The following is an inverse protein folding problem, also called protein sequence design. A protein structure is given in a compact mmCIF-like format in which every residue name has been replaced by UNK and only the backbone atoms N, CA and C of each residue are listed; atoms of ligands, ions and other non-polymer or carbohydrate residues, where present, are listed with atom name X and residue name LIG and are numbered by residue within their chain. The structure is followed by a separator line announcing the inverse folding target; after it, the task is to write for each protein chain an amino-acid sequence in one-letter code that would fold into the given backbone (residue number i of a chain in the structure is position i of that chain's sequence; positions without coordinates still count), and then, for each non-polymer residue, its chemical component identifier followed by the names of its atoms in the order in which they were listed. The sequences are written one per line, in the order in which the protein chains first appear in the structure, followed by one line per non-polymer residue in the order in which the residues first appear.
data_IF_266912419951
#
_entry.id   IF_266912419951
#
_cell.length_a   1.000
_cell.length_b   1.000
_cell.length_c   1.000
_cell.angle_alpha   90.00
_cell.angle_beta   90.00
_cell.angle_gamma   90.00
#
_symmetry.space_group_name_H-M   'P 1'
#
loop_
_entity.id
_entity.type
_entity.pdbx_description
1 polymer ?
#
# COMPACT_ATOMS: atom_id res chain seq x y z
N UNK A 1 -15.98 -28.70 -16.88
CA UNK A 1 -14.64 -28.90 -17.62
C UNK A 1 -14.26 -28.22 -16.10
N UNK A 2 -13.24 -28.40 -15.76
CA UNK A 2 -12.47 -27.88 -14.33
C UNK A 2 -12.46 -27.06 -13.95
N UNK A 3 -12.19 -27.09 -12.92
CA UNK A 3 -11.84 -25.95 -11.86
C UNK A 3 -10.96 -25.26 -11.86
N UNK A 4 -10.58 -23.82 -11.72
CA UNK A 4 -9.54 -23.44 -11.22
C UNK A 4 -9.64 -22.53 -9.98
N UNK A 5 -9.96 -23.08 -9.22
CA UNK A 5 -9.91 -22.29 -7.75
C UNK A 5 -8.38 -22.15 -7.60
N UNK A 6 -7.88 -20.86 -8.40
CA UNK A 6 -6.74 -20.41 -7.99
C UNK A 6 -6.13 -19.18 -7.12
N UNK A 7 -6.08 -19.76 -6.01
CA UNK A 7 -5.04 -18.93 -5.19
C UNK A 7 -5.79 -17.32 -4.82
N UNK A 8 -6.85 -17.27 -4.01
CA UNK A 8 -7.17 -15.99 -3.24
C UNK A 8 -6.06 -15.57 -2.11
N UNK A 9 -5.11 -15.07 -2.68
CA UNK A 9 -4.26 -14.35 -1.27
C UNK A 9 -5.22 -13.53 -0.93
N UNK A 10 -5.28 -13.38 0.67
CA UNK A 10 -5.96 -12.63 1.42
C UNK A 10 -6.44 -10.97 0.56
N UNK A 11 -7.51 -11.33 -0.30
CA UNK A 11 -7.64 -9.58 -0.83
C UNK A 11 -8.99 -9.76 0.40
N UNK A 12 -9.05 -8.09 0.80
CA UNK A 12 -9.91 -7.60 1.70
C UNK A 12 -10.02 -6.59 1.01
N UNK A 13 -11.20 -6.76 0.00
CA UNK A 13 -11.39 -5.18 -0.91
C UNK A 13 -11.63 -4.24 0.23
N UNK A 14 -12.35 -4.01 1.31
CA UNK A 14 -12.33 -3.01 1.81
C UNK A 14 -11.40 -2.29 2.24
N UNK A 15 -10.33 -2.74 1.82
CA UNK A 15 -8.99 -1.61 2.13
C UNK A 15 -8.18 -0.66 0.74
N UNK A 16 -9.15 -1.18 -0.48
CA UNK A 16 -8.80 -0.67 -1.59
C UNK A 16 -9.64 0.39 -2.04
N UNK A 17 -10.68 0.61 -1.40
CA UNK A 17 -11.88 1.45 -2.07
C UNK A 17 -11.54 2.68 -0.96
N UNK A 18 -11.48 3.84 -2.11
CA UNK A 18 -12.02 5.34 -1.60
C UNK A 18 -13.03 6.34 -1.84
N UNK A 19 -13.07 6.77 -0.80
CA UNK A 19 -14.77 7.72 -1.21
C UNK A 19 -14.37 9.01 -1.55
N UNK A 20 -14.87 9.68 -2.76
CA UNK A 20 -14.90 10.88 -3.16
C UNK A 20 -15.98 11.41 -2.65
N UNK A 21 -15.93 12.74 -2.26
CA UNK A 21 -17.00 13.79 -2.07
C UNK A 21 -16.54 14.81 -2.62
N UNK A 22 -17.73 16.06 -2.85
CA UNK A 22 -17.59 17.54 -3.37
C UNK A 22 -17.59 17.34 -5.00
N UNK A 23 -17.47 16.37 -5.70
CA UNK A 23 -17.58 15.96 -7.36
C UNK A 23 -18.63 17.01 -7.86
N UNK A 24 -18.69 18.04 -8.88
CA UNK A 24 -19.64 18.56 -9.68
C UNK A 24 -20.54 17.96 -10.30
N UNK A 25 -21.79 18.62 -10.66
CA UNK A 25 -22.91 17.86 -10.68
C UNK A 25 -22.52 17.54 -12.48
N UNK A 26 -21.69 18.42 -13.08
CA UNK A 26 -21.29 18.82 -14.66
C UNK A 26 -20.50 17.50 -14.44
N UNK A 27 -19.50 17.13 -14.27
CA UNK A 27 -18.11 16.04 -14.63
C UNK A 27 -18.83 15.26 -14.41
N UNK A 28 -18.57 14.74 -15.61
CA UNK A 28 -19.02 13.28 -16.47
C UNK A 28 -17.87 12.18 -16.30
N UNK A 29 -18.73 10.98 -15.39
CA UNK A 29 -17.87 10.00 -14.44
C UNK A 29 -16.81 9.62 -15.66
N UNK A 30 -16.58 9.47 -16.65
CA UNK A 30 -15.43 8.80 -17.51
C UNK A 30 -14.03 9.88 -17.06
N UNK A 31 -14.60 11.28 -17.17
CA UNK A 31 -13.73 11.92 -16.84
C UNK A 31 -12.72 11.92 -14.81
N UNK A 32 -13.67 11.84 -14.07
CA UNK A 32 -13.45 11.69 -13.47
C UNK A 32 -12.81 10.12 -12.75
N UNK A 33 -12.84 8.76 -13.57
CA UNK A 33 -12.23 7.52 -13.81
C UNK A 33 -11.19 7.80 -14.52
N UNK A 34 -10.60 8.96 -15.73
CA UNK A 34 -10.03 9.09 -15.89
C UNK A 34 -8.83 9.76 -14.94
N UNK A 35 -8.97 10.80 -14.45
CA UNK A 35 -8.35 11.32 -13.58
C UNK A 35 -7.60 10.89 -12.15
N UNK A 36 -8.49 9.65 -11.55
CA UNK A 36 -8.02 9.04 -10.63
C UNK A 36 -7.44 7.79 -11.27
N UNK A 37 -7.55 7.36 -12.34
CA UNK A 37 -6.46 6.30 -12.91
C UNK A 37 -5.01 6.74 -13.21
N UNK A 38 -4.69 7.93 -12.69
CA UNK A 38 -3.83 7.96 -12.82
C UNK A 38 -2.71 7.88 -11.49
N UNK A 39 -3.28 7.61 -10.30
CA UNK A 39 -2.86 6.67 -9.20
C UNK A 39 -3.08 5.90 -8.93
N UNK A 40 -3.53 4.65 -10.13
CA UNK A 40 -3.62 3.33 -9.89
C UNK A 40 -4.46 2.78 -11.09
N UNK A 41 -4.86 1.31 -11.57
CA UNK A 41 -5.30 0.37 -11.74
C UNK A 41 -7.04 0.26 -10.93
N UNK A 42 -8.37 1.19 -11.85
CA UNK A 42 -9.51 1.08 -10.55
C UNK A 42 -9.93 -0.58 -11.42
N UNK A 43 -10.68 -0.97 -10.35
CA UNK A 43 -11.10 -2.84 -10.29
C UNK A 43 -12.85 -1.97 -10.39
N UNK A 44 -13.29 -1.37 -9.97
CA UNK A 44 -14.81 -1.05 -9.87
C UNK A 44 -15.02 0.26 -9.18
N UNK A 45 -16.19 0.77 -9.73
CA UNK A 45 -16.63 2.26 -9.18
C UNK A 45 -18.04 2.58 -8.88
N UNK A 46 -18.41 3.24 -7.99
CA UNK A 46 -19.73 2.81 -7.84
C UNK A 46 -20.33 4.87 -7.39
N UNK A 47 -21.41 5.60 -8.04
CA UNK A 47 -21.79 6.44 -7.75
C UNK A 47 -22.96 6.62 -7.34
N UNK A 48 -23.28 7.20 -6.05
CA UNK A 48 -24.57 7.18 -5.04
C UNK A 48 -25.51 8.00 -6.00
N UNK A 49 -24.94 8.90 -6.47
CA UNK A 49 -26.34 9.71 -6.57
C UNK A 49 -25.28 10.23 -8.15
N UNK A 50 -26.55 10.19 -9.24
CA UNK A 50 -25.78 10.65 -10.40
C UNK A 50 -25.63 12.36 -10.99
N UNK A 51 -26.15 13.41 -9.99
CA UNK A 51 -26.47 14.59 -9.93
C UNK A 51 -25.96 15.36 -8.92
N UNK A 52 -24.62 14.79 -8.43
CA UNK A 52 -23.81 15.45 -7.53
C UNK A 52 -24.17 14.24 -5.89
N UNK A 53 -22.97 13.53 -5.62
CA UNK A 53 -23.11 13.02 -4.15
C UNK A 53 -21.66 12.04 -4.01
N UNK A 54 -21.16 11.37 -3.46
CA UNK A 54 -20.19 10.65 -3.29
C UNK A 54 -20.27 9.44 -4.22
N UNK A 55 -18.77 9.35 -4.56
CA UNK A 55 -18.48 8.33 -5.32
C UNK A 55 -17.28 7.06 -4.68
N UNK A 56 -17.48 6.46 -4.96
CA UNK A 56 -16.89 4.88 -4.62
C UNK A 56 -16.00 4.58 -5.89
N UNK A 57 -14.57 4.76 -5.40
CA UNK A 57 -13.34 3.97 -6.19
C UNK A 57 -12.94 2.93 -5.96
N UNK A 58 -12.65 1.53 -6.93
CA UNK A 58 -11.73 0.62 -5.80
C UNK A 58 -10.69 0.57 -6.61
N UNK A 59 -9.48 0.56 -5.95
CA UNK A 59 -8.32 0.15 -6.80
C UNK A 59 -7.83 -1.13 -6.51
N UNK A 60 -6.73 -2.08 -7.40
CA UNK A 60 -6.22 -3.14 -7.55
C UNK A 60 -5.48 -3.83 -6.04
N UNK A 61 -4.92 -2.44 -5.64
CA UNK A 61 -3.54 -3.01 -4.71
C UNK A 61 -3.65 -1.85 -3.45
N UNK A 62 -3.60 -1.94 -2.64
CA UNK A 62 -3.81 -0.79 -1.49
C UNK A 62 -2.68 0.48 -1.77
N UNK A 63 -0.97 0.19 -2.50
CA UNK A 63 0.03 0.76 -2.94
C UNK A 63 -1.04 1.85 -3.85
N UNK A 64 -1.85 1.86 -4.47
CA UNK A 64 -2.88 2.35 -5.00
C UNK A 64 -3.68 3.89 -4.28
N UNK A 65 -4.46 3.21 -3.30
CA UNK A 65 -4.82 4.16 -2.51
C UNK A 65 -3.69 4.90 -1.57
N UNK A 66 -2.40 4.58 -1.29
CA UNK A 66 -1.66 5.05 -0.53
C UNK A 66 -1.46 6.17 -1.89
N UNK A 67 -1.01 6.15 -2.68
CA UNK A 67 -0.39 7.10 -3.28
C UNK A 67 -1.15 8.08 -3.86
N UNK A 68 -2.57 8.29 -4.17
CA UNK A 68 -4.06 8.73 -4.48
C UNK A 68 -3.79 9.55 -3.18
N UNK A 69 -3.74 9.20 -1.52
CA UNK A 69 -3.80 9.72 -0.28
C UNK A 69 -2.76 10.67 -0.49
N UNK A 70 -1.68 10.22 -0.75
CA UNK A 70 -0.52 11.51 -0.78
C UNK A 70 -0.37 12.27 -2.05
N UNK A 71 -1.19 12.11 -2.75
CA UNK A 71 -1.44 13.09 -4.16
C UNK A 71 -2.60 14.36 -3.49
N UNK A 72 -2.84 14.33 -2.44
CA UNK A 72 -4.05 15.20 -1.75
C UNK A 72 -3.26 16.90 -1.55
N UNK A 73 -3.74 18.02 -1.98
CA UNK A 73 -5.51 18.11 -2.35
C UNK A 73 -5.62 17.50 -3.75
N UNK A 74 -7.01 16.91 -4.12
CA UNK A 74 -7.11 17.32 -5.24
C UNK A 74 -8.16 18.32 -6.05
N UNK A 75 -7.76 18.47 -7.47
CA UNK A 75 -8.76 19.14 -8.08
C UNK A 75 -9.32 18.55 -8.99
N UNK A 76 -10.78 18.93 -9.66
CA UNK A 76 -11.33 18.55 -10.86
C UNK A 76 -12.30 19.65 -11.37
N UNK A 77 -12.25 20.19 -12.73
CA UNK A 77 -13.08 21.08 -12.85
C UNK A 77 -13.02 22.43 -12.41
N UNK A 78 -12.03 22.57 -11.74
CA UNK A 78 -11.68 23.87 -10.80
C UNK A 78 -12.30 23.64 -9.62
N UNK A 79 -13.05 22.60 -9.19
CA UNK A 79 -13.59 22.27 -8.03
C UNK A 79 -12.73 21.20 -7.02
N UNK A 80 -12.41 21.80 -6.04
CA UNK A 80 -12.04 20.30 -4.63
C UNK A 80 -12.35 19.75 -4.38
N UNK A 81 -11.65 18.42 -4.73
CA UNK A 81 -12.87 17.47 -4.39
C UNK A 81 -11.73 16.22 -2.45
N UNK A 82 -12.92 16.31 -2.06
CA UNK A 82 -13.02 15.55 -0.87
C UNK A 82 -12.53 13.63 -0.88
N UNK A 83 -11.63 13.82 -1.26
CA UNK A 83 -10.73 12.53 -1.05
C UNK A 83 -10.58 12.02 0.28
N UNK A 84 -11.30 10.55 0.89
CA UNK A 84 -10.90 9.75 1.98
C UNK A 84 -11.46 8.06 2.01
N UNK A 85 -10.32 7.37 2.57
CA UNK A 85 -10.47 5.92 2.72
C UNK A 85 -12.29 5.28 3.00
N UNK A 86 -12.63 4.54 2.13
CA UNK A 86 -14.07 3.86 2.33
C UNK A 86 -14.03 3.06 3.69
N UNK A 87 -14.30 3.79 4.89
CA UNK A 87 -14.64 2.55 5.93
C UNK A 87 -15.62 2.08 5.64
N UNK A 88 -15.88 0.52 5.96
CA UNK A 88 -17.03 -0.40 6.24
C UNK A 88 -17.91 0.07 7.08
N UNK A 89 -18.99 -0.25 6.65
CA UNK A 89 -20.32 -0.14 7.74
C UNK A 89 -20.08 -0.98 9.16
N UNK A 90 -19.96 -0.04 9.99
CA UNK A 90 -20.19 -0.57 11.47
C UNK A 90 -21.40 -0.43 12.71
N UNK A 91 -21.70 -1.41 13.32
CA UNK A 91 -23.02 -1.31 13.70
C UNK A 91 -22.88 -0.44 15.43
N UNK A 92 -21.87 -0.54 15.52
CA UNK A 92 -21.31 -0.10 16.75
C UNK A 92 -20.91 1.57 16.79
N UNK A 93 -20.29 1.45 15.49
CA UNK A 93 -19.93 3.04 15.34
C UNK A 93 -20.43 3.75 14.30
N UNK A 94 -21.31 3.49 13.82
CA UNK A 94 -22.39 4.33 12.33
C UNK A 94 -22.01 5.28 12.16
N UNK A 95 -21.59 6.35 12.70
CA UNK A 95 -21.08 7.69 12.49
C UNK A 95 -19.41 7.84 12.24
N UNK A 96 -19.13 6.92 12.25
CA UNK A 96 -17.48 7.29 12.48
C UNK A 96 -17.19 6.85 10.40
N UNK A 97 -17.39 6.06 9.93
CA UNK A 97 -17.53 6.46 8.45
C UNK A 97 -17.58 7.67 7.66
N UNK A 98 -18.37 8.61 8.25
CA UNK A 98 -18.76 9.79 7.33
C UNK A 98 -18.25 10.64 7.71
N UNK A 99 -17.72 10.52 9.08
CA UNK A 99 -16.61 11.43 9.87
C UNK A 99 -15.41 12.25 9.47
N UNK A 100 -14.71 13.03 9.57
CA UNK A 100 -13.43 13.02 8.78
C UNK A 100 -12.73 13.92 10.33
N UNK A 101 -12.08 13.33 10.78
CA UNK A 101 -10.78 13.83 12.30
C UNK A 101 -9.72 13.56 11.88
N UNK A 102 -8.65 14.21 13.10
CA UNK A 102 -7.36 14.09 12.90
C UNK A 102 -6.83 13.46 13.95
N UNK A 103 -8.29 13.07 15.15
CA UNK A 103 -7.81 12.98 16.53
C UNK A 103 -8.56 11.59 16.60
N UNK A 104 -7.10 10.24 17.02
CA UNK A 104 -8.11 9.39 17.33
C UNK A 104 -7.93 8.97 19.24
N UNK A 105 -9.24 8.58 19.17
CA UNK A 105 -9.61 8.01 20.98
C UNK A 105 -9.55 6.76 20.68
N UNK A 106 -8.46 6.22 21.96
CA UNK A 106 -7.72 4.76 22.30
C UNK A 106 -8.40 4.51 23.88
N UNK A 107 -9.87 3.65 24.02
CA UNK A 107 -10.06 3.40 25.30
C UNK A 107 -9.25 2.36 25.60
N UNK A 108 -9.03 2.89 27.18
CA UNK A 108 -7.80 2.29 28.20
C UNK A 108 -8.81 1.52 29.43
N UNK A 109 -8.94 0.25 28.82
CA UNK A 109 -10.11 -0.84 30.20
C UNK A 109 -8.86 -1.52 30.84
N UNK A 110 -7.53 -1.37 31.44
CA UNK A 110 -6.48 -1.80 32.49
C UNK A 110 -7.30 -2.22 33.74
N UNK A 111 -8.71 -1.81 33.86
CA UNK A 111 -8.99 -1.76 35.80
C UNK A 111 -8.27 -0.67 36.38
N UNK A 112 -8.16 -1.69 37.61
CA UNK A 112 -7.21 -0.82 38.62
C UNK A 112 -5.62 -0.92 38.57
N UNK A 113 -5.14 -2.24 37.58
CA UNK A 113 -3.52 -2.48 37.17
C UNK A 113 -3.18 -1.72 36.46
N UNK A 114 -2.99 -0.44 37.03
CA UNK A 114 -1.96 1.16 36.64
C UNK A 114 -0.80 0.23 36.53
N UNK A 115 -0.49 0.02 35.09
CA UNK A 115 0.84 0.45 34.17
C UNK A 115 1.46 1.67 34.44
N UNK A 116 2.53 1.85 34.72
CA UNK A 116 3.12 3.25 34.58
C UNK A 116 2.65 4.56 33.58
N UNK A 117 1.41 5.10 33.60
CA UNK A 117 0.74 5.57 32.67
C UNK A 117 1.78 6.34 31.45
N UNK A 118 3.27 7.01 32.11
CA UNK A 118 3.89 7.15 31.19
C UNK A 118 4.64 6.55 30.48
N UNK A 119 4.98 5.00 30.74
CA UNK A 119 5.52 4.14 29.81
C UNK A 119 5.05 3.81 28.38
N UNK A 120 3.35 3.36 29.18
CA UNK A 120 2.38 3.02 28.23
C UNK A 120 2.06 4.00 26.98
N UNK A 121 2.20 5.38 27.69
CA UNK A 121 2.28 6.38 26.47
C UNK A 121 3.26 6.51 25.52
N UNK A 122 4.21 6.00 25.94
CA UNK A 122 5.58 6.53 25.33
C UNK A 122 5.50 5.28 24.20
N UNK A 123 5.33 4.20 24.33
CA UNK A 123 4.86 2.38 23.61
C UNK A 123 3.70 2.94 23.13
N UNK A 124 2.44 3.31 23.33
CA UNK A 124 1.43 3.68 22.44
C UNK A 124 1.78 5.01 21.30
N UNK A 125 2.98 5.83 21.78
CA UNK A 125 3.16 6.74 20.89
C UNK A 125 4.23 6.29 19.93
N UNK A 126 5.10 5.57 20.38
CA UNK A 126 5.73 4.82 19.19
C UNK A 126 5.10 4.00 18.07
N UNK A 127 4.56 2.85 18.41
CA UNK A 127 3.49 2.26 18.02
C UNK A 127 2.79 3.03 16.80
N UNK A 128 1.66 3.97 17.25
CA UNK A 128 1.03 5.11 16.42
C UNK A 128 2.11 5.94 15.04
N UNK A 129 3.21 6.32 15.72
CA UNK A 129 4.18 6.75 15.25
C UNK A 129 4.33 6.14 13.79
N UNK A 130 4.26 5.19 13.42
CA UNK A 130 4.63 4.13 12.60
C UNK A 130 3.30 4.46 11.49
N UNK A 131 2.19 4.57 11.66
CA UNK A 131 1.12 5.30 10.50
C UNK A 131 1.39 6.35 9.86
N UNK A 132 2.08 7.23 10.76
CA UNK A 132 2.44 8.94 10.58
C UNK A 132 2.91 9.18 11.10
N UNK A 133 2.68 10.88 10.99
CA UNK A 133 3.51 11.82 11.98
C UNK A 133 2.21 12.26 13.00
N UNK A 134 2.77 12.34 14.70
CA UNK A 134 2.07 12.49 15.39
C UNK A 134 1.70 14.21 15.80
N UNK A 135 1.27 15.11 15.67
CA UNK A 135 1.09 16.01 16.79
C UNK A 135 1.11 15.86 18.58
N UNK A 136 0.31 15.15 18.69
CA UNK A 136 -0.01 15.17 19.93
C UNK A 136 -0.35 13.61 20.45
N UNK A 137 -0.02 13.13 21.62
CA UNK A 137 -0.26 11.97 22.63
C UNK A 137 -0.75 12.51 23.90
N UNK A 138 -1.97 12.70 24.27
CA UNK A 138 -2.73 12.70 25.73
C UNK A 138 -3.31 11.60 25.96
N UNK A 139 -3.10 11.57 27.88
CA UNK A 139 -3.71 10.24 28.67
C UNK A 139 -5.32 11.78 29.11
N UNK A 140 -6.46 11.21 29.15
CA UNK A 140 -7.72 12.05 29.19
C UNK A 140 -8.49 10.84 30.34
N UNK A 141 -9.06 11.76 30.72
CA UNK A 141 -10.00 11.18 31.58
C UNK A 141 -11.46 11.78 31.65
N UNK A 142 -12.26 10.73 31.59
CA UNK A 142 -13.90 11.11 31.15
C UNK A 142 -13.84 10.63 32.96
N UNK A 143 -15.45 10.79 32.76
CA UNK A 143 -16.33 10.47 34.16
C UNK A 143 -16.42 8.94 34.22
N UNK A 144 -16.62 8.20 32.96
CA UNK A 144 -16.97 7.13 33.05
C UNK A 144 -15.85 6.18 32.47
N UNK A 145 -14.79 6.53 31.79
CA UNK A 145 -13.78 5.82 30.96
C UNK A 145 -12.48 6.54 31.11
N UNK A 146 -11.51 6.21 30.51
CA UNK A 146 -10.06 6.83 30.56
C UNK A 146 -9.72 6.42 29.03
N UNK A 147 -9.07 7.07 28.41
CA UNK A 147 -8.63 6.87 26.92
C UNK A 147 -7.52 7.95 26.71
N UNK A 148 -6.68 7.70 25.64
CA UNK A 148 -5.72 8.13 25.07
C UNK A 148 -6.29 9.23 23.88
N UNK A 149 -5.81 10.18 23.82
CA UNK A 149 -6.16 11.06 22.29
C UNK A 149 -4.60 10.88 21.69
N UNK A 150 -4.69 10.55 20.69
CA UNK A 150 -3.91 10.83 19.32
C UNK A 150 -4.02 11.50 18.62
N UNK A 151 -3.41 12.70 18.76
CA UNK A 151 -3.72 13.80 17.15
C UNK A 151 -2.27 13.45 16.42
N UNK A 152 -2.95 13.09 14.96
CA UNK A 152 -1.91 12.87 13.78
C UNK A 152 -2.45 14.13 13.02
N UNK A 153 -0.81 14.25 12.12
CA UNK A 153 -0.70 15.68 11.31
C UNK A 153 -2.09 15.55 9.92
N UNK A 154 -2.45 14.78 9.68
CA UNK A 154 -3.08 14.22 8.86
C UNK A 154 -4.44 13.54 9.14
N UNK A 155 -5.59 13.62 8.20
CA UNK A 155 -6.79 13.00 9.02
C UNK A 155 -6.49 11.20 8.30
N UNK A 156 -5.53 10.66 7.30
CA UNK A 156 -6.13 10.26 6.43
C UNK A 156 -5.11 8.70 7.16
N UNK A 157 -4.54 9.03 7.83
CA UNK A 157 -3.62 7.79 9.08
C UNK A 157 -4.85 7.44 9.94
N UNK A 158 -5.89 8.72 10.65
CA UNK A 158 -6.65 7.70 11.88
C UNK A 158 -7.69 6.62 10.90
N UNK A 159 -8.03 7.23 9.23
CA UNK A 159 -8.96 6.42 8.68
C UNK A 159 -8.02 4.84 8.05
N UNK A 160 -6.77 4.97 8.22
CA UNK A 160 -5.72 3.75 8.05
C UNK A 160 -5.84 2.87 9.56
N UNK A 161 -5.60 3.59 10.43
CA UNK A 161 -5.91 2.88 11.60
C UNK A 161 -6.73 2.10 11.80
N UNK A 162 -8.63 3.02 11.53
CA UNK A 162 -9.99 2.11 11.60
C UNK A 162 -10.06 1.15 10.86
N UNK A 163 -9.27 0.93 9.81
CA UNK A 163 -9.20 0.10 9.28
C UNK A 163 -8.43 -1.60 9.39
N UNK A 164 -7.27 -0.94 9.82
CA UNK A 164 -5.71 -2.13 10.30
C UNK A 164 -6.21 -2.35 11.44
N UNK A 165 -7.49 -2.57 12.36
CA UNK A 165 -8.10 -3.16 13.41
C UNK A 165 -8.27 -4.47 13.15
N UNK A 166 -8.30 -5.56 13.88
CA UNK A 166 -8.10 -5.16 15.89
C UNK A 166 -6.53 -4.87 15.99
N UNK A 167 -6.14 -3.58 16.96
CA UNK A 167 -4.67 -3.24 17.41
C UNK A 167 -4.34 -4.12 18.93
N UNK A 168 -3.85 -4.39 19.32
CA UNK A 168 -3.33 -5.09 19.99
C UNK A 168 -2.26 -4.47 20.75
N UNK A 169 -2.16 -4.22 22.34
CA UNK A 169 -0.99 -3.96 22.99
C UNK A 169 -0.69 -4.86 23.97
N UNK A 170 0.58 -5.49 23.86
CA UNK A 170 0.59 -6.63 24.84
C UNK A 170 -0.34 -7.94 23.68
N UNK A 171 -0.95 -8.37 25.04
CA UNK A 171 -2.56 -9.37 24.40
C UNK A 171 -3.51 -8.79 25.23
N UNK A 172 -3.42 -7.41 25.08
CA UNK A 172 -4.68 -6.47 25.96
C UNK A 172 -5.50 -6.07 24.03
N UNK A 173 -6.86 -6.18 24.25
CA UNK A 173 -7.05 -5.73 23.22
C UNK A 173 -7.55 -4.26 22.92
N UNK A 174 -6.98 -3.05 22.03
CA UNK A 174 -7.40 -1.66 22.21
C UNK A 174 -8.77 -1.48 21.13
N UNK A 175 -9.65 -0.55 22.40
CA UNK A 175 -10.79 0.02 21.61
C UNK A 175 -10.54 1.51 21.03
N UNK A 176 -10.21 1.24 20.01
CA UNK A 176 -10.08 2.38 19.12
C UNK A 176 -10.78 2.58 18.09
N UNK A 177 -10.94 4.02 18.31
CA UNK A 177 -12.10 4.93 17.50
C UNK A 177 -11.75 6.48 17.04
N UNK A 178 -12.29 6.91 15.81
CA UNK A 178 -12.26 8.29 15.74
C UNK A 178 -13.20 9.05 16.95
N UNK A 179 -12.02 9.73 17.33
CA UNK A 179 -12.53 10.54 18.14
C UNK A 179 -13.31 12.07 17.69
N UNK A 180 -14.93 11.54 17.88
CA UNK A 180 -16.01 12.43 17.45
C UNK A 180 -17.15 12.58 18.27
N UNK A 181 -17.95 13.26 19.23
CA UNK A 181 -19.07 13.42 20.12
C UNK A 181 -19.78 12.04 20.03
N UNK A 182 -20.43 11.76 18.99
CA UNK A 182 -21.08 10.50 18.72
C UNK A 182 -20.51 8.90 19.16
N UNK A 183 -19.01 9.32 19.34
CA UNK A 183 -18.46 8.13 19.93
C UNK A 183 -17.98 8.17 21.44
N UNK A 184 -18.24 8.93 21.76
CA UNK A 184 -17.35 10.01 23.45
C UNK A 184 -19.27 9.40 23.72
N UNK A 185 -20.35 9.58 23.68
CA UNK A 185 -21.40 9.76 23.88
C UNK A 185 -21.80 7.91 23.92
N UNK A 186 -21.46 7.08 23.09
CA UNK A 186 -21.51 5.42 23.06
C UNK A 186 -20.75 4.86 24.25
N UNK A 187 -19.29 5.16 24.47
CA UNK A 187 -18.56 5.24 25.71
C UNK A 187 -19.25 5.63 26.71
N UNK A 188 -19.16 6.61 26.81
CA UNK A 188 -20.30 6.65 28.23
C UNK A 188 -21.44 6.27 28.17
N UNK A 189 -22.32 5.47 27.68
CA UNK A 189 -23.47 5.16 27.85
C UNK A 189 -22.64 3.60 28.17
N UNK A 190 -22.29 3.07 27.20
CA UNK A 190 -21.19 1.43 27.57
C UNK A 190 -20.84 1.58 28.90
N UNK A 191 -20.19 2.49 29.75
CA UNK A 191 -19.34 2.02 30.94
C UNK A 191 -20.14 2.36 31.87
N UNK A 192 -21.05 3.17 31.77
CA UNK A 192 -22.31 3.41 32.66
C UNK A 192 -22.98 2.41 33.15
N UNK A 193 -23.48 1.84 32.07
CA UNK A 193 -24.32 0.86 32.24
C UNK A 193 -23.50 -0.69 32.97
N UNK A 194 -22.21 -0.54 32.51
CA UNK A 194 -21.60 -1.32 33.34
C UNK A 194 -21.15 -1.96 34.62
N UNK A 195 -21.29 -0.14 35.21
CA UNK A 195 -21.25 0.18 36.90
C UNK A 195 -22.73 0.02 37.22
N UNK A 196 -24.13 0.11 36.58
CA UNK A 196 -24.84 0.04 37.33
C UNK A 196 -25.21 -1.51 36.98
N UNK A 197 -24.52 -2.32 36.47
CA UNK A 197 -24.56 -3.76 36.67
C UNK A 197 -23.83 -4.62 38.01
N UNK A 198 -22.55 -4.01 37.96
CA UNK A 198 -21.87 -4.29 38.83
C UNK A 198 -21.97 -3.40 40.62
N UNK A 199 -23.26 -2.62 40.31
CA UNK A 199 -23.66 -2.44 41.47
C UNK A 199 -24.86 -2.73 41.93
N UNK A 200 -25.62 -3.34 40.73
CA UNK A 200 -26.31 -4.19 40.98
C UNK A 200 -26.05 -5.77 42.23
N UNK A 201 -24.81 -6.06 41.19
CA UNK A 201 -24.58 -7.49 41.80
C UNK A 201 -23.71 -6.80 43.54
N UNK A 202 -23.13 -5.88 43.45
CA UNK A 202 -22.69 -5.25 45.02
C UNK A 202 -23.54 -4.93 45.76
N UNK A 203 -25.16 -4.74 45.47
CA UNK A 203 -26.45 -4.38 46.26
C UNK A 203 -26.81 -5.91 46.92
N UNK A 204 -26.88 -6.38 45.77
CA UNK A 204 -27.60 -7.74 46.19
C UNK A 204 -26.67 -8.47 47.34
N UNK A 205 -25.65 -8.34 47.02
CA UNK A 205 -24.13 -8.83 47.94
C UNK A 205 -24.59 -8.41 49.42
N UNK A 206 -24.70 -7.04 49.59
CA UNK A 206 -24.64 -6.12 50.65
C UNK A 206 -25.77 -5.70 51.41
N UNK A 207 -26.60 -6.48 50.90
CA UNK A 207 -28.21 -6.59 51.68
C UNK A 207 -28.15 -7.51 52.91
N UNK A 208 -27.38 -7.15 53.96
CA UNK A 208 -27.38 -7.66 55.15
C UNK A 208 -26.76 -7.01 56.19
N UNK A 209 -26.21 -5.72 55.97
CA UNK A 209 -25.24 -5.02 56.80
C UNK A 209 -26.15 -4.01 58.13
N UNK A 210 -27.43 -4.36 58.30
CA UNK A 210 -28.32 -4.05 59.23
C UNK A 210 -28.91 -4.70 59.71
N UNK A 211 -28.47 -5.68 60.78
CA UNK A 211 -28.67 -6.49 61.88
C UNK A 211 -27.62 -6.46 62.85
N UNK A 212 -28.75 -5.70 63.68
CA UNK A 212 -28.40 -4.94 65.29
C UNK A 212 -28.62 -6.01 65.99
N UNK A 213 -27.32 -6.26 66.78
CA UNK A 213 -27.23 -7.46 67.49
C UNK A 213 -27.47 -7.17 68.89
N UNK A 214 -28.07 -6.24 69.59
CA UNK A 214 -28.37 -5.97 70.82
C UNK A 214 -29.51 -6.26 71.34
N UNK A 215 -30.85 -6.62 70.60
CA UNK A 215 -32.20 -6.98 70.85
C UNK A 215 -32.05 -8.75 70.66
N UNK A 216 -31.55 -9.22 71.44
CA UNK A 216 -32.15 -10.95 72.02
C UNK A 216 -31.59 -11.19 73.00
N UNK A 217 -31.71 -10.89 74.30
CA UNK A 217 -31.50 -10.90 75.27
C UNK A 217 -32.84 -10.87 76.45
N UNK A 218 -33.98 -11.25 75.62
CA UNK A 218 -34.95 -11.54 77.15
C UNK A 218 -36.27 -11.42 76.53
N UNK A 219 -37.12 -12.50 76.69
CA UNK A 219 -38.70 -12.98 76.75
C UNK A 219 -39.33 -13.19 75.45
N UNK A 220 -40.01 -14.42 75.57
CA UNK A 220 -41.52 -14.66 75.14
C UNK A 220 -41.53 -14.57 73.55
N UNK A 221 -42.66 -15.13 73.21
CA UNK A 221 -43.61 -16.59 73.06
C UNK A 221 -44.48 -16.33 72.13
N UNK A 222 -44.60 -17.80 71.54
CA UNK A 222 -45.90 -17.92 70.59
C UNK A 222 -45.78 -17.53 69.21
N UNK A 223 -46.21 -18.43 68.27
CA UNK A 223 -46.83 -18.87 67.35
C UNK A 223 -47.11 -18.88 66.16
N UNK A 224 -47.29 -20.33 65.33
CA UNK A 224 -47.19 -19.87 64.23
C UNK A 224 -46.66 -19.35 62.60
N UNK A 225 -46.48 -19.74 61.56
CA UNK A 225 -46.84 -21.08 60.88
C UNK A 225 -45.80 -21.61 59.80
N UNK A 226 -45.19 -22.86 59.72
CA UNK A 226 -45.07 -23.30 58.42
C UNK A 226 -43.99 -22.58 57.35
N UNK A 227 -42.79 -23.56 57.55
CA UNK A 227 -41.54 -24.44 56.85
C UNK A 227 -40.90 -23.14 55.97
N UNK A 228 -39.70 -23.71 56.25
CA UNK A 228 -38.26 -24.49 55.56
C UNK A 228 -37.42 -24.01 55.93
N UNK A 229 -36.53 -25.20 55.96
CA UNK A 229 -34.89 -25.81 56.32
C UNK A 229 -33.93 -24.21 57.28
N UNK A 230 -34.20 -24.86 58.09
CA UNK A 230 -32.78 -24.59 58.55
C UNK A 230 -31.87 -25.59 58.05
N UNK A 231 -31.27 -25.15 56.75
CA UNK A 231 -29.98 -25.80 56.90
C UNK A 231 -28.60 -25.60 57.49
N UNK A 232 -28.07 -26.40 58.02
CA UNK A 232 -27.19 -26.65 59.06
C UNK A 232 -26.19 -25.77 59.03
N UNK A 233 -25.60 -24.50 59.60
CA UNK A 233 -24.21 -23.46 59.66
C UNK A 233 -22.92 -24.23 59.59
N UNK A 234 -22.79 -25.50 59.94
CA UNK A 234 -21.63 -26.93 59.96
C UNK A 234 -21.83 -26.98 58.61
N UNK A 235 -22.87 -26.96 57.50
CA UNK A 235 -22.67 -27.60 56.23
C UNK A 235 -21.97 -26.13 55.42
N UNK A 236 -22.74 -25.29 55.38
CA UNK A 236 -21.63 -24.38 54.82
C UNK A 236 -20.06 -23.85 55.27
N UNK A 237 -20.17 -23.77 56.37
CA UNK A 237 -18.32 -23.85 56.78
C UNK A 237 -17.69 -25.02 56.06
N UNK A 238 -18.29 -26.36 56.15
CA UNK A 238 -17.68 -27.26 55.10
C UNK A 238 -17.15 -26.92 53.93
N UNK A 239 -18.76 -26.54 53.03
CA UNK A 239 -18.32 -26.25 51.80
C UNK A 239 -17.77 -25.36 51.30
N UNK A 240 -17.41 -23.90 51.96
CA UNK A 240 -17.03 -22.97 51.87
C UNK A 240 -14.79 -23.11 51.90
N UNK A 241 -14.82 -24.51 52.77
CA UNK A 241 -13.60 -25.28 52.72
C UNK A 241 -13.55 -25.77 51.82
N UNK A 242 -14.13 -26.84 51.04
CA UNK A 242 -14.08 -27.35 50.40
C UNK A 242 -13.96 -26.44 48.60
N UNK A 243 -15.14 -25.25 48.99
CA UNK A 243 -14.49 -24.43 47.82
C UNK A 243 -13.02 -23.83 47.76
N UNK A 244 -12.28 -23.25 48.92
CA UNK A 244 -11.20 -23.42 48.50
C UNK A 244 -10.17 -23.63 48.57
N UNK A 245 -10.16 -25.03 48.88
CA UNK A 245 -9.58 -26.42 48.23
C UNK A 245 -9.20 -26.44 46.82
N UNK A 246 -10.26 -26.27 46.33
CA UNK A 246 -10.60 -26.24 44.78
C UNK A 246 -9.96 -25.27 44.25
N UNK A 247 -10.47 -24.00 44.76
CA UNK A 247 -9.74 -22.65 44.32
C UNK A 247 -8.11 -23.22 44.14
N UNK A 248 -7.43 -23.19 45.30
CA UNK A 248 -5.94 -23.33 45.38
C UNK A 248 -5.48 -24.31 44.87
N UNK A 249 -6.06 -25.73 44.22
CA UNK A 249 -5.92 -26.53 43.30
C UNK A 249 -5.73 -26.07 41.91
N UNK A 250 -6.40 -25.45 41.52
CA UNK A 250 -7.09 -24.80 40.45
C UNK A 250 -5.94 -23.66 39.90
N UNK A 251 -5.68 -23.12 41.02
CA UNK A 251 -4.49 -21.92 41.16
C UNK A 251 -2.84 -22.51 40.78
N UNK A 252 -3.00 -23.61 41.17
CA UNK A 252 -1.45 -24.41 40.76
C UNK A 252 -1.75 -24.89 39.68
N UNK A 253 -2.93 -25.74 39.36
CA UNK A 253 -2.93 -26.27 37.72
C UNK A 253 -2.32 -24.72 36.87
N UNK A 254 -2.97 -23.50 37.30
CA UNK A 254 -2.79 -22.78 36.02
C UNK A 254 -1.41 -21.60 36.29
N UNK A 255 -0.58 -22.10 37.59
CA UNK A 255 0.53 -21.74 37.58
C UNK A 255 1.69 -22.93 37.01
N UNK A 256 1.49 -23.81 37.05
CA UNK A 256 2.18 -24.97 36.14
C UNK A 256 2.03 -25.38 34.68
N UNK A 257 0.79 -24.59 34.42
CA UNK A 257 0.25 -24.42 32.95
C UNK A 257 0.84 -23.15 32.38
N UNK A 258 1.04 -22.46 32.68
CA UNK A 258 2.00 -21.01 32.68
C UNK A 258 3.50 -21.20 32.86
N UNK A 259 4.11 -22.03 33.63
CA UNK A 259 5.13 -21.81 33.40
C UNK A 259 5.67 -22.97 32.31
N UNK A 260 5.05 -24.36 32.02
CA UNK A 260 4.92 -24.72 30.62
C UNK A 260 5.03 -23.87 29.82
N UNK A 261 3.89 -23.15 29.31
CA UNK A 261 3.66 -22.53 28.13
C UNK A 261 5.07 -21.25 28.00
N UNK A 262 5.37 -20.61 29.09
CA UNK A 262 6.27 -19.52 28.75
C UNK A 262 7.86 -20.33 28.31
N UNK A 263 8.01 -21.66 29.26
CA UNK A 263 9.19 -22.12 28.59
C UNK A 263 8.89 -22.09 27.09
N UNK A 264 7.64 -22.97 26.67
CA UNK A 264 7.80 -23.37 25.07
C UNK A 264 7.83 -21.76 24.23
N UNK A 265 7.82 -21.05 24.95
CA UNK A 265 7.77 -19.66 24.09
C UNK A 265 9.05 -18.97 23.81
N UNK A 266 10.24 -19.57 24.88
CA UNK A 266 11.11 -19.05 25.07
C UNK A 266 11.85 -20.37 24.32
N UNK A 267 11.56 -21.44 24.05
CA UNK A 267 12.29 -22.13 23.06
C UNK A 267 11.86 -21.97 21.67
N UNK A 268 10.70 -21.52 21.48
CA UNK A 268 10.42 -21.01 19.95
C UNK A 268 10.75 -19.44 19.71
N UNK A 269 11.07 -18.60 20.44
CA UNK A 269 12.27 -17.49 20.37
C UNK A 269 13.63 -17.88 20.47
N UNK A 270 14.31 -18.84 20.81
CA UNK A 270 15.62 -19.21 20.65
C UNK A 270 15.49 -19.54 18.78
N UNK A 271 14.20 -20.48 18.83
CA UNK A 271 14.50 -20.75 16.88
C UNK A 271 14.33 -20.02 15.97
N UNK A 272 13.84 -19.22 16.18
CA UNK A 272 13.50 -17.51 15.35
C UNK A 272 14.74 -16.94 15.39
N UNK A 273 15.76 -16.26 16.32
CA UNK A 273 16.52 -15.98 16.48
C UNK A 273 17.66 -16.86 15.87
N UNK A 274 17.67 -18.60 15.65
CA UNK A 274 18.69 -18.83 14.66
C UNK A 274 18.55 -19.08 13.55
N UNK A 275 17.05 -18.60 13.30
CA UNK A 275 16.38 -18.74 11.91
C UNK A 275 16.77 -17.22 11.19
N UNK A 276 16.33 -16.14 12.23
CA UNK A 276 16.72 -14.94 11.48
C UNK A 276 18.67 -14.50 11.23
N UNK A 277 19.51 -15.24 12.04
CA UNK A 277 20.43 -15.36 12.08
C UNK A 277 20.94 -16.07 10.57
N UNK A 278 20.35 -17.00 10.13
CA UNK A 278 20.72 -17.40 9.31
C UNK A 278 19.89 -16.95 8.07
N UNK A 279 19.00 -16.20 8.05
CA UNK A 279 18.37 -15.55 6.81
C UNK A 279 19.54 -14.21 6.71
N UNK A 280 19.98 -13.35 7.56
CA UNK A 280 20.64 -12.24 7.31
C UNK A 280 21.92 -12.82 7.07
N UNK A 281 22.80 -13.99 7.06
CA UNK A 281 23.50 -14.69 6.00
C UNK A 281 23.67 -14.65 5.20
N UNK A 282 22.51 -15.71 4.27
CA UNK A 282 21.93 -15.89 3.32
C UNK A 282 21.62 -14.08 2.43
N UNK A 283 21.22 -13.72 2.71
CA UNK A 283 21.09 -11.94 2.19
C UNK A 283 22.08 -11.24 1.91
N UNK A 284 23.44 -11.77 2.99
CA UNK A 284 24.28 -10.97 2.85
C UNK A 284 25.05 -11.47 2.05
N UNK A 285 25.46 -12.99 1.48
CA UNK A 285 26.01 -13.73 0.08
C UNK A 285 25.70 -12.89 -0.72
N UNK A 286 23.97 -13.32 -0.81
CA UNK A 286 23.12 -12.53 -1.96
C UNK A 286 23.37 -11.39 -2.45
N UNK A 287 24.07 -10.29 -1.30
CA UNK A 287 24.51 -8.84 -1.72
C UNK A 287 25.25 -9.07 -2.11
N UNK A 288 25.96 -9.30 -1.65
CA UNK A 288 27.81 -10.05 -2.74
C UNK A 288 27.68 -10.30 -3.93
N UNK A 289 27.13 -11.03 -4.10
CA UNK A 289 26.94 -11.68 -5.57
C UNK A 289 26.13 -10.64 -5.94
N UNK A 290 25.44 -10.13 -6.21
CA UNK A 290 25.01 -9.06 -6.95
C UNK A 290 25.64 -7.79 -7.94
N UNK A 291 26.64 -7.34 -5.88
CA UNK A 291 27.64 -6.10 -6.28
C UNK A 291 29.08 -6.70 -8.00
N UNK A 292 29.15 -8.51 -7.20
CA UNK A 292 29.95 -8.94 -8.26
C UNK A 292 29.30 -8.58 -9.96
N UNK A 293 27.76 -8.98 -9.73
CA UNK A 293 27.09 -9.55 -11.41
C UNK A 293 27.44 -7.89 -11.96
N UNK A 294 27.10 -6.79 -10.99
CA UNK A 294 27.12 -5.26 -11.18
C UNK A 294 28.11 -4.91 -11.69
N UNK A 295 29.37 -5.11 -10.82
CA UNK A 295 30.74 -4.80 -11.44
C UNK A 295 30.86 -5.32 -12.69
N UNK A 296 30.10 -6.41 -13.09
CA UNK A 296 30.45 -7.27 -14.47
C UNK A 296 29.90 -6.53 -15.68
N UNK A 297 28.69 -5.93 -15.64
CA UNK A 297 27.68 -5.28 -15.98
C UNK A 297 28.42 -4.05 -16.62
N UNK A 298 28.91 -2.82 -15.82
CA UNK A 298 29.24 -1.69 -16.01
C UNK A 298 30.32 -1.90 -16.64
N UNK A 299 31.63 -3.02 -16.50
CA UNK A 299 32.65 -3.40 -17.06
C UNK A 299 32.60 -3.58 -18.50
N UNK A 300 31.44 -4.29 -18.71
CA UNK A 300 31.38 -4.90 -20.19
C UNK A 300 30.28 -3.73 -20.51
N UNK A 301 29.64 -2.50 -19.69
CA UNK A 301 29.13 -1.00 -20.68
C UNK A 301 30.28 -0.43 -21.12
N UNK A 302 31.60 -0.28 -20.27
CA UNK A 302 32.33 0.79 -20.25
C UNK A 302 33.18 -0.02 -21.94
N UNK A 303 33.34 -1.27 -22.22
CA UNK A 303 33.83 -2.07 -22.84
C UNK A 303 32.96 -1.78 -24.38
N UNK A 304 31.70 -1.85 -24.41
CA UNK A 304 31.09 -1.13 -25.55
C UNK A 304 30.89 -0.06 -25.72
N UNK A 305 31.16 0.77 -25.11
CA UNK A 305 30.84 1.73 -25.13
C UNK A 305 32.03 2.55 -26.02
N UNK A 306 33.41 1.84 -25.60
CA UNK A 306 34.94 2.08 -25.92
C UNK A 306 34.83 1.38 -27.46
N UNK A 307 34.03 0.71 -28.00
CA UNK A 307 34.10 0.02 -28.85
C UNK A 307 33.11 0.70 -29.89
N UNK A 308 32.12 1.21 -29.20
CA UNK A 308 31.54 1.98 -30.24
C UNK A 308 32.12 4.05 -30.64
N UNK A 309 33.14 3.92 -29.40
CA UNK A 309 33.67 5.36 -30.61
C UNK A 309 34.54 4.94 -31.10
N UNK A 310 35.13 3.56 -31.25
CA UNK A 310 36.05 3.48 -32.38
C UNK A 310 35.71 3.02 -33.74
N UNK A 311 34.43 2.59 -33.51
CA UNK A 311 33.25 2.14 -34.94
C UNK A 311 33.16 3.58 -35.34
N UNK A 312 33.18 4.74 -34.04
CA UNK A 312 32.60 6.11 -34.81
C UNK A 312 33.60 6.82 -35.45
N UNK A 313 34.99 6.52 -34.99
CA UNK A 313 35.89 7.15 -35.62
C UNK A 313 36.75 6.49 -36.87
N UNK A 314 36.07 5.33 -37.25
CA UNK A 314 36.58 4.51 -38.46
C UNK A 314 35.72 5.09 -39.52
N UNK A 315 34.40 5.01 -39.37
CA UNK A 315 33.16 6.03 -39.89
C UNK A 315 33.55 7.20 -40.56
N UNK A 316 34.01 8.13 -39.51
CA UNK A 316 34.86 9.34 -39.88
C UNK A 316 35.95 9.47 -40.53
N UNK A 317 36.74 9.01 -40.68
CA UNK A 317 37.95 8.21 -41.72
C UNK A 317 37.62 7.96 -43.01
N UNK A 318 36.79 7.25 -43.16
CA UNK A 318 35.66 6.85 -44.38
C UNK A 318 35.42 7.83 -45.42
N UNK A 319 34.86 8.85 -44.31
CA UNK A 319 33.90 9.80 -44.90
C UNK A 319 35.02 10.93 -45.51
N UNK A 320 35.96 10.96 -44.56
CA UNK A 320 37.08 11.89 -45.09
C UNK A 320 37.56 11.27 -46.74
N UNK A 321 37.80 10.05 -46.44
CA UNK A 321 38.50 9.47 -47.66
C UNK A 321 37.95 9.32 -49.00
N UNK A 322 36.53 9.11 -48.70
CA UNK A 322 35.62 9.31 -49.64
C UNK A 322 35.61 10.93 -49.83
N UNK A 323 35.73 11.88 -49.26
CA UNK A 323 34.88 13.26 -49.52
C UNK A 323 36.46 13.55 -51.04
N UNK A 324 37.76 12.73 -50.47
CA UNK A 324 38.72 13.39 -50.96
C UNK A 324 38.70 12.90 -52.31
N UNK A 325 38.25 11.50 -52.64
CA UNK A 325 37.79 10.65 -54.26
C UNK A 325 36.85 11.75 -55.10
N UNK A 326 36.13 12.27 -54.27
CA UNK A 326 34.97 12.36 -54.43
C UNK A 326 35.26 14.17 -55.13
N UNK A 327 36.20 14.69 -54.68
CA UNK A 327 37.55 15.95 -54.92
C UNK A 327 38.26 15.44 -55.98
N UNK A 328 38.98 14.76 -56.17
CA UNK A 328 39.97 14.25 -57.48
C UNK A 328 39.13 14.15 -58.81
N UNK A 329 37.92 13.37 -58.24
CA UNK A 329 36.71 13.06 -59.40
C UNK A 329 36.45 14.30 -60.29
N UNK A 330 36.14 15.18 -59.40
CA UNK A 330 35.81 16.44 -59.85
C UNK A 330 36.82 17.33 -60.40
N UNK A 331 38.21 17.34 -60.12
CA UNK A 331 39.86 18.10 -60.66
C UNK A 331 39.77 17.20 -62.59
N UNK A 332 39.45 15.71 -61.88
CA UNK A 332 39.67 15.11 -63.37
C UNK A 332 38.54 15.63 -64.28
N UNK A 333 37.15 15.63 -64.20
CA UNK A 333 36.33 15.89 -64.78
C UNK A 333 36.77 17.50 -65.68
N UNK A 334 36.73 18.38 -64.99
CA UNK A 334 37.31 19.85 -65.03
C UNK A 334 38.34 19.94 -65.99
N UNK A 335 39.26 18.70 -66.06
CA UNK A 335 40.65 18.69 -66.54
C UNK A 335 40.19 18.49 -68.51
N UNK A 336 39.07 17.15 -68.28
CA UNK A 336 38.25 16.53 -69.38
C UNK A 336 37.49 17.69 -70.22
N UNK A 337 37.05 18.41 -69.35
CA UNK A 337 36.31 19.30 -69.95
C UNK A 337 36.95 20.58 -70.97
N UNK A 338 38.11 20.51 -70.06
CA UNK A 338 38.82 21.91 -70.71
C UNK A 338 39.45 21.07 -71.84
N UNK A 339 40.12 20.17 -72.22
CA UNK A 339 40.55 19.37 -73.13
C UNK A 339 39.42 19.66 -74.21
N UNK A 340 38.58 18.82 -74.09
CA UNK A 340 37.36 18.87 -74.67
C UNK A 340 37.01 20.15 -75.62
N UNK A 341 36.88 20.95 -74.58
CA UNK A 341 36.82 22.62 -75.18
C UNK A 341 37.91 22.99 -75.76
N UNK A 342 39.17 23.04 -75.57
CA UNK A 342 40.48 22.95 -76.25
C UNK A 342 40.35 22.44 -77.76
N UNK A 343 39.81 21.05 -77.85
CA UNK A 343 39.66 20.34 -79.01
C UNK A 343 38.35 21.33 -79.85
N UNK A 344 37.51 21.16 -79.57
CA UNK A 344 36.52 21.70 -79.89
C UNK A 344 36.93 23.29 -81.03
N UNK A 345 37.77 23.70 -80.03
CA UNK A 345 38.20 25.09 -80.57
C UNK A 345 39.58 24.76 -82.07
N UNK A 346 39.76 23.30 -81.86
CA UNK A 346 40.56 23.21 -82.70
C UNK A 346 40.18 22.87 -83.92
N UNK A 347 39.43 22.28 -83.66
CA UNK A 347 38.39 21.60 -84.89
C UNK A 347 37.49 22.60 -85.26
N UNK A 348 36.81 23.63 -85.02
CA UNK A 348 36.27 24.70 -85.58
C UNK A 348 37.61 25.59 -86.38
N UNK A 349 38.62 26.12 -85.99
CA UNK A 349 39.54 26.41 -86.94
C UNK A 349 39.83 25.55 -88.22
N UNK A 350 40.04 23.91 -87.99
CA UNK A 350 40.07 23.36 -89.23
C UNK A 350 39.01 22.96 -90.13
N UNK A 351 37.81 23.21 -89.25
CA UNK A 351 36.47 23.39 -90.78
C UNK A 351 36.01 24.87 -91.13
N UNK A 352 36.92 25.77 -90.91
CA UNK A 352 37.06 26.62 -91.53
C UNK A 352 37.87 26.76 -93.18
N UNK A 353 38.41 25.66 -93.18
CA UNK A 353 39.04 25.80 -94.89
C UNK A 353 39.05 24.58 -95.49
N UNK A 354 37.95 24.41 -96.35
CA UNK A 354 37.76 23.55 -97.38
C UNK A 354 36.00 23.47 -98.10
N UNK A 355 35.97 23.77 -99.21
CA UNK A 355 34.21 23.76 -99.69
C UNK A 355 34.49 22.43 -100.70
N UNK A 356 32.75 22.03 -100.93
CA UNK A 356 31.98 21.08 -101.98
C UNK A 356 31.85 19.83 -101.23
N UNK A 357 30.53 19.35 -101.87
CA UNK A 357 29.76 18.41 -102.02
C UNK A 357 29.59 17.32 -103.10
N UNK A 358 28.83 16.39 -103.70
CA UNK A 358 27.97 15.28 -102.76
C UNK A 358 28.30 14.39 -103.43
N UNK A 359 28.08 12.45 -103.29
CA UNK A 359 26.99 11.76 -104.37
C UNK A 359 26.85 10.35 -102.91
N UNK A 360 25.59 10.00 -103.11
CA UNK A 360 25.08 8.74 -102.87
C UNK A 360 25.20 8.14 -103.73
N UNK A 361 24.58 6.48 -104.07
CA UNK A 361 23.85 5.31 -102.95
C UNK A 361 24.38 4.00 -102.78
N UNK A 362 24.07 3.74 -101.94
CA UNK A 362 23.07 1.90 -101.45
C UNK A 362 23.15 1.66 -99.97
N UNK A 363 21.74 0.82 -99.60
CA UNK A 363 21.26 -0.04 -99.11
C UNK A 363 22.22 -1.33 -98.51
N UNK A 364 22.34 -2.03 -97.26
CA UNK A 364 21.49 -3.27 -96.98
C UNK A 364 20.85 -3.43 -95.58
N UNK A 365 19.87 -3.63 -95.22
CA UNK A 365 19.58 -4.19 -94.25
C UNK A 365 19.57 -5.90 -93.99
N UNK A 366 18.84 -6.52 -92.89
CA UNK A 366 18.62 -6.15 -91.67
C UNK A 366 19.17 -7.15 -90.51
N UNK A 367 18.93 -6.89 -89.01
CA UNK A 367 18.30 -7.58 -88.18
C UNK A 367 18.31 -7.88 -86.96
N UNK A 368 17.51 -8.54 -86.17
CA UNK A 368 17.32 -8.38 -84.61
C UNK A 368 18.51 -9.28 -83.83
N UNK A 369 18.17 -8.54 -82.47
CA UNK A 369 18.07 -9.54 -81.44
C UNK A 369 18.49 -8.42 -79.72
N UNK A 370 16.92 -8.54 -79.05
CA UNK A 370 17.37 -9.18 -77.76
C UNK A 370 18.17 -8.25 -77.13
N UNK A 371 17.36 -7.50 -76.06
CA UNK A 371 17.87 -7.27 -74.90
C UNK A 371 18.04 -8.70 -73.27
N UNK A 372 18.70 -8.09 -73.06
CA UNK A 372 18.60 -9.13 -71.46
C UNK A 372 18.86 -7.99 -70.50
N UNK A 373 18.26 -8.42 -68.77
CA UNK A 373 17.73 -7.55 -68.01
C UNK A 373 18.17 -6.90 -66.92
N UNK A 374 17.87 -6.12 -65.97
CA UNK A 374 18.15 -5.90 -64.56
C UNK A 374 17.93 -7.02 -63.78
N UNK A 375 19.07 -6.79 -62.79
CA UNK A 375 19.45 -7.51 -61.69
C UNK A 375 18.28 -7.28 -60.32
N UNK A 376 17.28 -7.74 -59.80
CA UNK A 376 16.28 -8.13 -59.44
C UNK A 376 17.01 -7.99 -57.13
N UNK A 377 16.53 -6.79 -56.59
CA UNK A 377 16.45 -6.68 -55.43
C UNK A 377 15.72 -8.38 -54.37
N UNK A 378 16.92 -9.10 -53.61
CA UNK A 378 16.57 -9.86 -52.58
C UNK A 378 16.39 -9.15 -51.23
N UNK A 379 15.33 -8.79 -50.75
CA UNK A 379 14.94 -9.13 -49.12
C UNK A 379 15.57 -10.34 -48.52
N UNK A 380 16.53 -10.15 -47.50
CA UNK A 380 16.42 -11.45 -46.67
C UNK A 380 15.78 -11.13 -45.40
N UNK A 381 14.78 -12.02 -44.72
CA UNK A 381 14.66 -11.82 -43.16
C UNK A 381 15.26 -13.05 -42.86
N UNK A 382 15.08 -13.06 -41.88
CA UNK A 382 15.84 -14.01 -40.37
C UNK A 382 17.21 -14.48 -40.31
N UNK A 383 18.00 -14.14 -39.33
CA UNK A 383 17.54 -14.89 -38.10
C UNK A 383 17.62 -13.49 -37.16
#
# INVERSE_FOLDING_TARGET
MSSTSSNRERYNPKFTEICIGNVSCNTEPATLLRYFEQFGSIVQYNFTSPTGGFVFIEYKHLSMVDDCMKARPHHLDGHHLYVKRALPVDDEHPRERFETTRDLMVVIDFGDTICDEKEFLSELRDYFSSYGRLYACKYCQEKNFRYILVEFADKDQVDRIILDKPHYYYDHLLDVMKSIPSNFDIMNKKYESNKQQSHVIIKDAIVDDNYDYTKVRNGFSRSNSGAKELINEIDLENEVYRLQNVLKKMSEEFATKRQQLEAQFSEQLKQLDANTEQTNLLQKDREQEYAKLSAEYESKKLENESLNEQYLAAELENFEITSYYEQILSEEKDKTIQLEAEYAQKSKVLNSKQPFSPSSPCLMSPSSSKWPPEPALHNNTQN
#
